data_IF_613589270474
#
_entry.id   IF_613589270474
#
_cell.length_a   1.000
_cell.length_b   1.000
_cell.length_c   1.000
_cell.angle_alpha   90.00
_cell.angle_beta   90.00
_cell.angle_gamma   90.00
#
_symmetry.space_group_name_H-M   'P 1'
#
loop_
_entity.id
_entity.type
_entity.pdbx_description
1 polymer ?
#
# COMPACT_ATOMS: atom_id res chain seq x y z
N UNK A 1 15.96 5.21 9.35
CA UNK A 1 15.03 5.42 8.28
C UNK A 1 13.68 4.46 8.65
N UNK A 2 13.06 5.39 9.88
CA UNK A 2 11.80 4.85 10.16
C UNK A 2 10.88 4.14 9.35
N UNK A 3 10.71 2.72 9.31
CA UNK A 3 9.71 2.10 8.54
C UNK A 3 7.85 2.76 9.04
N UNK A 4 6.87 3.86 8.33
CA UNK A 4 5.78 4.22 8.62
C UNK A 4 5.36 3.66 7.23
N UNK A 5 4.81 2.26 7.67
CA UNK A 5 3.78 1.20 6.63
C UNK A 5 2.85 0.86 8.08
N UNK A 6 1.55 0.74 7.40
CA UNK A 6 -0.26 1.13 8.27
C UNK A 6 0.20 1.27 9.94
N UNK A 7 1.06 1.12 10.54
CA UNK A 7 1.06 1.48 11.98
C UNK A 7 0.92 3.13 12.27
N UNK A 8 1.04 3.39 10.96
CA UNK A 8 0.72 5.72 11.50
C UNK A 8 -0.95 5.24 11.46
N UNK A 9 -1.18 4.81 10.67
CA UNK A 9 -2.54 4.71 10.39
C UNK A 9 -4.09 4.30 11.39
N UNK A 10 -2.86 3.17 11.82
CA UNK A 10 -3.89 1.96 12.59
C UNK A 10 -2.88 1.44 13.75
N UNK A 11 -3.46 1.13 15.21
CA UNK A 11 -2.52 0.95 15.92
C UNK A 11 -1.88 -0.75 16.10
N UNK A 12 -1.55 -1.01 16.64
CA UNK A 12 -1.15 -2.57 16.84
C UNK A 12 -1.88 -3.51 17.14
N UNK A 13 -2.64 -4.90 16.53
CA UNK A 13 -3.53 -5.40 16.64
C UNK A 13 -4.90 -5.05 16.70
N UNK A 14 -5.29 -4.10 15.52
CA UNK A 14 -6.30 -4.06 15.31
C UNK A 14 -6.92 -5.11 14.06
N UNK A 15 -7.64 -5.18 14.05
CA UNK A 15 -9.08 -6.11 13.19
C UNK A 15 -9.04 -5.74 12.27
N UNK A 16 -8.54 -5.72 11.31
CA UNK A 16 -8.70 -4.77 9.79
C UNK A 16 -10.26 -5.07 8.77
N UNK A 17 -11.00 -6.40 9.82
CA UNK A 17 -12.19 -7.07 9.46
C UNK A 17 -13.67 -5.98 9.88
N UNK A 18 -13.29 -4.77 11.10
CA UNK A 18 -13.85 -3.76 11.48
C UNK A 18 -13.84 -2.76 10.49
N UNK A 19 -12.68 -2.16 9.69
CA UNK A 19 -12.49 -1.10 9.34
C UNK A 19 -13.57 -1.49 7.95
N UNK A 20 -13.97 0.41 7.78
CA UNK A 20 -14.92 0.50 6.68
C UNK A 20 -13.65 0.16 5.41
N UNK A 21 -14.08 -0.20 4.01
CA UNK A 21 -13.66 -0.59 2.57
C UNK A 21 -13.08 0.95 2.22
N UNK A 22 -14.33 2.16 2.41
CA UNK A 22 -13.54 3.42 2.09
C UNK A 22 -12.68 4.12 2.70
N UNK A 23 -12.65 3.91 4.26
CA UNK A 23 -11.59 4.33 5.24
C UNK A 23 -10.05 4.07 4.07
N UNK A 24 -10.27 2.49 3.96
CA UNK A 24 -9.11 1.68 4.20
C UNK A 24 -8.58 2.12 2.36
N UNK A 25 -9.38 2.33 1.42
CA UNK A 25 -8.80 2.21 0.50
C UNK A 25 -8.27 4.24 0.43
N UNK A 26 -8.73 4.80 1.24
CA UNK A 26 -8.06 6.56 1.33
C UNK A 26 -6.73 6.26 2.17
N UNK A 27 -6.55 5.58 2.89
CA UNK A 27 -5.12 4.97 3.49
C UNK A 27 -4.48 4.30 2.25
N UNK A 28 -4.66 3.25 1.55
CA UNK A 28 -3.60 3.08 0.74
C UNK A 28 -3.73 3.86 -0.47
N UNK A 29 -4.51 4.53 -0.99
CA UNK A 29 -4.15 6.04 -1.65
C UNK A 29 -3.08 6.77 -1.19
N UNK A 30 -3.63 7.34 -0.13
CA UNK A 30 -2.57 7.96 0.08
C UNK A 30 -0.97 7.29 0.57
N UNK A 31 -0.59 5.91 0.99
CA UNK A 31 0.23 5.87 0.91
C UNK A 31 0.62 5.14 -0.76
N UNK A 32 0.02 4.96 -1.60
CA UNK A 32 0.87 4.78 -2.75
C UNK A 32 1.08 6.29 -3.85
N UNK A 33 0.73 6.92 -3.24
CA UNK A 33 0.98 8.11 -3.38
C UNK A 33 2.13 9.22 -2.56
N UNK A 34 2.29 8.24 -2.14
CA UNK A 34 3.92 9.12 -1.06
C UNK A 34 5.32 8.56 -1.83
N UNK A 35 6.03 9.58 -2.00
CA UNK A 35 7.65 9.31 -3.02
C UNK A 35 7.75 8.80 -1.74
N UNK A 36 8.66 7.70 -2.16
CA UNK A 36 10.11 6.82 -1.40
C UNK A 36 11.21 6.60 -2.09
N UNK A 37 11.69 6.94 -0.76
CA UNK A 37 13.07 7.01 -1.20
C UNK A 37 14.04 6.17 -1.72
N UNK A 38 13.58 4.77 -1.68
CA UNK A 38 14.03 3.82 -2.16
C UNK A 38 13.75 3.33 -3.86
N UNK A 39 12.29 4.11 -3.63
CA UNK A 39 12.24 4.43 -5.62
C UNK A 39 12.50 5.76 -5.97
N UNK A 40 13.61 5.91 -5.83
CA UNK A 40 14.06 7.37 -5.98
C UNK A 40 13.22 8.80 -6.22
N UNK A 41 12.45 8.43 -5.08
CA UNK A 41 11.42 9.49 -4.38
C UNK A 41 10.16 9.61 -5.49
N UNK A 42 9.98 8.83 -6.38
CA UNK A 42 9.12 7.92 -7.38
C UNK A 42 7.56 7.44 -6.87
N UNK A 43 6.77 7.74 -6.74
CA UNK A 43 5.49 7.41 -5.88
C UNK A 43 4.95 5.75 -6.82
N UNK A 44 4.86 4.87 -5.72
CA UNK A 44 4.92 3.32 -5.95
C UNK A 44 4.06 2.85 -7.04
N UNK A 45 2.82 3.87 -6.71
CA UNK A 45 1.18 4.06 -8.02
C UNK A 45 1.85 3.72 -9.45
N UNK A 46 3.12 4.89 -9.60
CA UNK A 46 3.14 4.56 -10.93
C UNK A 46 3.88 3.35 -11.21
N UNK A 47 4.71 2.75 -10.25
CA UNK A 47 5.31 1.37 -10.68
C UNK A 47 4.85 0.42 -10.19
N UNK A 48 3.80 0.52 -9.36
CA UNK A 48 2.82 -1.09 -8.88
C UNK A 48 2.20 -1.34 -10.48
N UNK A 49 2.14 -0.74 -11.45
CA UNK A 49 1.12 -1.30 -12.83
C UNK A 49 2.34 -2.14 -13.46
N UNK A 50 3.14 -2.84 -12.89
CA UNK A 50 3.46 -4.25 -13.80
C UNK A 50 2.60 -5.27 -13.53
N UNK A 51 1.72 -5.24 -14.69
CA UNK A 51 1.33 -6.57 -15.09
C UNK A 51 0.66 -7.62 -14.43
N UNK A 52 -0.86 -7.52 -14.76
CA UNK A 52 -1.72 -8.85 -14.47
C UNK A 52 -1.18 -10.04 -14.71
N UNK A 53 -0.12 -10.56 -15.08
CA UNK A 53 0.12 -11.69 -16.28
C UNK A 53 0.55 -12.38 -15.21
N UNK A 54 0.57 -12.47 -13.74
CA UNK A 54 1.45 -13.58 -13.08
C UNK A 54 0.39 -14.57 -12.20
N UNK A 55 -0.48 -13.93 -12.63
CA UNK A 55 -1.91 -15.03 -12.00
C UNK A 55 -2.08 -16.34 -13.18
N UNK A 56 -1.47 -16.44 -14.19
CA UNK A 56 -1.81 -16.95 -15.30
C UNK A 56 -0.99 -17.92 -15.34
N UNK A 57 0.50 -18.62 -14.65
CA UNK A 57 1.51 -19.17 -14.56
C UNK A 57 1.82 -20.29 -13.05
N UNK A 58 0.39 -20.69 -12.57
CA UNK A 58 0.34 -21.60 -11.84
C UNK A 58 -0.75 -22.86 -12.54
N UNK A 59 0.04 -23.75 -13.16
CA UNK A 59 -0.30 -24.99 -13.50
C UNK A 59 0.80 -25.95 -12.57
#
# INVERSE_FOLDING_TARGET
MDKLESREFYPKNIDFKTINDEEFQKVEDFMNHRPRKSLDYRKPYKESSISSDIDALHI
#
